data_IF_803781575599
#
_entry.id   IF_803781575599
#
_cell.length_a   1.000
_cell.length_b   1.000
_cell.length_c   1.000
_cell.angle_alpha   90.00
_cell.angle_beta   90.00
_cell.angle_gamma   90.00
#
_symmetry.space_group_name_H-M   'P 1'
#
loop_
_entity.id
_entity.type
_entity.pdbx_description
1 polymer ?
#
# COMPACT_ATOMS: atom_id res chain seq x y z
N UNK A 1 -49.51 -26.58 -16.88
CA UNK A 1 -48.80 -26.90 -15.96
C UNK A 1 -49.01 -25.08 -15.08
N UNK A 2 -49.36 -24.89 -14.12
CA UNK A 2 -50.51 -24.38 -13.22
C UNK A 2 -49.64 -22.80 -13.11
N UNK A 3 -49.86 -21.49 -13.38
CA UNK A 3 -49.55 -20.37 -12.84
C UNK A 3 -49.15 -20.66 -11.68
N UNK A 4 -48.04 -20.50 -11.17
CA UNK A 4 -47.65 -20.16 -9.45
C UNK A 4 -47.25 -18.59 -9.75
N UNK A 5 -48.30 -18.15 -8.17
CA UNK A 5 -48.20 -16.72 -8.38
C UNK A 5 -46.59 -16.37 -7.88
N UNK A 6 -46.89 -15.19 -8.48
CA UNK A 6 -44.89 -14.70 -8.18
C UNK A 6 -44.27 -14.70 -7.19
N UNK A 7 -44.83 -14.77 -6.25
CA UNK A 7 -44.38 -14.46 -4.55
C UNK A 7 -44.35 -14.89 -3.41
N UNK A 8 -44.04 -17.04 -4.28
CA UNK A 8 -43.57 -17.83 -3.34
C UNK A 8 -42.40 -18.27 -4.29
N UNK A 9 -41.72 -17.30 -5.22
CA UNK A 9 -40.25 -18.78 -6.04
C UNK A 9 -39.23 -18.40 -4.68
N UNK A 10 -38.73 -19.51 -4.78
CA UNK A 10 -37.38 -19.99 -3.87
C UNK A 10 -36.43 -19.15 -5.23
N UNK A 11 -35.52 -18.59 -3.66
CA UNK A 11 -33.71 -18.56 -4.91
C UNK A 11 -33.85 -19.54 -6.04
N UNK A 12 -34.05 -19.98 -6.04
CA UNK A 12 -33.43 -21.69 -6.87
C UNK A 12 -34.52 -21.27 -8.40
N UNK A 13 -35.66 -21.27 -7.63
CA UNK A 13 -36.45 -21.43 -8.97
C UNK A 13 -36.35 -19.99 -9.99
N UNK A 14 -35.79 -18.63 -9.37
CA UNK A 14 -35.68 -17.65 -9.45
C UNK A 14 -34.37 -18.25 -10.52
N UNK A 15 -33.43 -18.53 -10.16
CA UNK A 15 -31.95 -19.09 -10.49
C UNK A 15 -32.36 -19.49 -11.94
N UNK A 16 -33.28 -20.64 -12.09
CA UNK A 16 -33.45 -20.94 -13.26
C UNK A 16 -34.26 -20.29 -14.71
N UNK A 17 -35.48 -19.75 -13.42
CA UNK A 17 -35.83 -18.72 -14.52
C UNK A 17 -35.30 -17.46 -15.31
N UNK A 18 -34.32 -17.05 -14.69
CA UNK A 18 -33.90 -15.91 -14.91
C UNK A 18 -32.66 -16.63 -16.24
N UNK A 19 -32.12 -17.58 -16.51
CA UNK A 19 -31.35 -18.40 -17.33
C UNK A 19 -31.96 -18.32 -18.55
N UNK A 20 -33.21 -18.53 -18.68
CA UNK A 20 -33.68 -18.67 -20.23
C UNK A 20 -34.01 -17.19 -20.86
N UNK A 21 -33.76 -17.61 -22.33
CA UNK A 21 -34.02 -16.44 -23.12
C UNK A 21 -35.28 -15.27 -23.56
N UNK A 22 -36.54 -15.99 -22.80
CA UNK A 22 -37.35 -14.91 -22.60
C UNK A 22 -37.18 -14.37 -21.67
N UNK A 23 -36.88 -14.60 -20.46
CA UNK A 23 -36.45 -13.81 -18.83
C UNK A 23 -34.78 -13.04 -19.48
N UNK A 24 -34.10 -13.51 -19.91
CA UNK A 24 -32.67 -12.77 -19.94
C UNK A 24 -32.81 -11.90 -20.90
N UNK A 25 -33.27 -11.89 -21.82
CA UNK A 25 -33.03 -10.47 -23.06
C UNK A 25 -34.22 -9.62 -23.06
N UNK A 26 -35.58 -9.90 -22.05
CA UNK A 26 -35.96 -8.48 -21.57
C UNK A 26 -35.87 -8.14 -19.97
N UNK A 27 -34.73 -6.65 -20.09
CA UNK A 27 -34.67 -6.20 -18.80
C UNK A 27 -36.06 -6.11 -18.08
N UNK A 28 -37.32 -5.69 -18.26
CA UNK A 28 -38.22 -5.54 -17.35
C UNK A 28 -38.34 -6.72 -16.52
N UNK A 29 -38.50 -7.72 -17.72
CA UNK A 29 -38.62 -8.90 -16.93
C UNK A 29 -37.51 -9.71 -15.79
N UNK A 30 -36.29 -9.52 -16.25
CA UNK A 30 -35.45 -9.58 -15.51
C UNK A 30 -35.10 -8.55 -14.52
N UNK A 31 -35.03 -7.77 -14.37
CA UNK A 31 -35.45 -6.99 -13.05
C UNK A 31 -36.59 -7.51 -11.92
N UNK A 32 -38.03 -7.45 -12.14
CA UNK A 32 -38.80 -8.24 -11.76
C UNK A 32 -38.23 -9.18 -11.28
N UNK A 33 -37.89 -10.50 -11.73
CA UNK A 33 -37.53 -11.69 -10.98
C UNK A 33 -36.51 -11.50 -10.25
N UNK A 34 -35.86 -11.05 -10.10
CA UNK A 34 -34.46 -10.64 -9.55
C UNK A 34 -34.73 -9.41 -8.70
N UNK A 35 -35.64 -8.27 -8.59
CA UNK A 35 -36.73 -7.62 -7.34
C UNK A 35 -37.39 -8.86 -5.99
N UNK A 36 -37.62 -9.88 -6.24
CA UNK A 36 -38.17 -11.00 -5.46
C UNK A 36 -37.10 -11.31 -4.54
N UNK A 37 -35.82 -11.25 -5.16
CA UNK A 37 -34.50 -12.37 -3.58
C UNK A 37 -34.65 -10.97 -2.92
N UNK A 38 -34.60 -11.74 -1.79
CA UNK A 38 -34.42 -10.86 -0.29
C UNK A 38 -32.94 -11.20 -0.31
N UNK A 39 -31.86 -9.66 0.08
CA UNK A 39 -30.59 -9.38 0.22
C UNK A 39 -29.91 -10.68 0.86
N UNK A 40 -30.65 -11.66 2.14
CA UNK A 40 -30.07 -12.28 3.17
C UNK A 40 -30.06 -13.78 1.91
N UNK A 41 -30.74 -13.45 0.39
CA UNK A 41 -30.95 -15.21 -0.14
C UNK A 41 -30.22 -15.10 -1.60
N UNK A 42 -29.47 -13.44 -1.38
CA UNK A 42 -28.36 -13.62 -2.90
C UNK A 42 -27.15 -14.97 -2.55
N UNK A 43 -26.93 -14.85 -2.18
CA UNK A 43 -25.66 -15.70 -1.50
C UNK A 43 -26.51 -16.72 -2.16
N UNK A 44 -27.44 -18.00 -1.37
CA UNK A 44 -27.85 -18.69 -2.59
C UNK A 44 -28.59 -19.31 -3.38
N UNK A 45 -28.85 -17.36 -3.75
CA UNK A 45 -29.33 -17.39 -5.59
C UNK A 45 -28.25 -17.56 -6.31
N UNK A 46 -26.74 -16.68 -5.43
CA UNK A 46 -25.65 -17.04 -7.00
C UNK A 46 -24.85 -18.06 -6.64
N UNK A 47 -25.32 -19.40 -5.23
CA UNK A 47 -24.81 -20.76 -5.94
C UNK A 47 -25.70 -21.29 -6.74
N UNK A 48 -27.00 -21.69 -6.62
CA UNK A 48 -28.08 -21.89 -7.58
C UNK A 48 -27.65 -21.56 -8.87
N UNK A 49 -27.36 -19.71 -9.08
CA UNK A 49 -27.43 -19.23 -10.48
C UNK A 49 -25.69 -19.77 -11.02
N UNK A 50 -24.85 -19.85 -10.14
CA UNK A 50 -23.49 -20.60 -10.53
C UNK A 50 -23.61 -21.88 -11.42
N UNK A 51 -24.95 -22.71 -11.29
CA UNK A 51 -24.83 -24.44 -11.56
C UNK A 51 -25.66 -23.87 -12.70
N UNK A 52 -27.14 -23.29 -12.55
CA UNK A 52 -27.99 -23.05 -13.84
C UNK A 52 -27.49 -22.39 -14.98
N UNK A 53 -26.69 -21.38 -15.01
CA UNK A 53 -26.04 -20.53 -15.95
C UNK A 53 -25.10 -21.91 -16.89
N UNK A 54 -24.47 -22.16 -16.17
CA UNK A 54 -23.13 -23.81 -16.43
C UNK A 54 -24.40 -24.46 -17.45
N UNK A 55 -25.17 -25.16 -16.62
CA UNK A 55 -26.55 -25.99 -17.87
C UNK A 55 -26.80 -25.19 -18.67
N UNK A 56 -27.23 -23.89 -18.94
CA UNK A 56 -27.81 -23.06 -20.05
C UNK A 56 -26.87 -22.81 -21.10
N UNK A 57 -25.15 -22.89 -20.48
CA UNK A 57 -23.79 -22.31 -21.42
C UNK A 57 -24.23 -21.14 -22.02
N UNK A 58 -24.66 -20.34 -20.84
CA UNK A 58 -24.65 -18.65 -20.73
C UNK A 58 -22.84 -18.01 -21.08
N UNK A 59 -23.17 -17.14 -21.91
CA UNK A 59 -21.82 -16.38 -21.73
C UNK A 59 -21.33 -15.74 -20.37
N UNK A 60 -20.08 -15.13 -20.84
CA UNK A 60 -19.66 -14.41 -19.57
C UNK A 60 -20.26 -13.04 -19.32
N UNK A 61 -20.75 -12.39 -20.74
CA UNK A 61 -21.74 -11.14 -20.51
C UNK A 61 -22.92 -11.35 -20.30
N UNK A 62 -23.74 -12.48 -20.45
CA UNK A 62 -25.16 -12.90 -19.52
C UNK A 62 -25.06 -13.48 -18.50
N UNK A 63 -24.33 -13.58 -17.78
CA UNK A 63 -23.47 -14.08 -16.48
C UNK A 63 -23.38 -12.53 -15.91
N UNK A 64 -22.85 -11.60 -15.99
CA UNK A 64 -22.02 -10.30 -15.63
C UNK A 64 -23.22 -9.36 -15.79
N UNK A 65 -24.31 -9.67 -16.62
CA UNK A 65 -25.52 -8.81 -17.11
C UNK A 65 -26.34 -9.35 -15.60
N UNK A 66 -26.79 -10.55 -15.48
CA UNK A 66 -28.04 -11.04 -14.24
C UNK A 66 -27.18 -10.65 -12.82
N UNK A 67 -25.95 -10.39 -12.73
CA UNK A 67 -25.16 -10.77 -11.72
C UNK A 67 -25.61 -8.90 -11.21
N UNK A 68 -25.15 -7.73 -12.44
CA UNK A 68 -25.33 -6.47 -12.49
C UNK A 68 -26.22 -6.34 -12.06
N UNK A 69 -27.78 -6.66 -12.86
CA UNK A 69 -28.57 -6.46 -12.70
C UNK A 69 -29.55 -7.01 -10.94
N UNK A 70 -29.40 -7.90 -10.87
CA UNK A 70 -28.92 -8.49 -9.17
C UNK A 70 -28.74 -7.04 -8.29
N UNK A 71 -27.59 -6.85 -8.42
CA UNK A 71 -26.81 -5.56 -7.40
C UNK A 71 -28.04 -4.39 -7.35
N UNK A 72 -28.12 -4.28 -8.53
CA UNK A 72 -28.79 -2.94 -8.66
C UNK A 72 -30.22 -2.97 -8.18
N UNK A 73 -31.23 -4.09 -8.43
CA UNK A 73 -32.16 -3.88 -7.74
C UNK A 73 -32.15 -3.96 -6.48
N UNK A 74 -30.97 -5.46 -6.29
CA UNK A 74 -31.26 -4.93 -4.17
C UNK A 74 -30.64 -3.95 -3.75
N UNK A 75 -29.94 -3.10 -4.01
CA UNK A 75 -29.44 -1.51 -3.92
C UNK A 75 -30.43 -0.97 -3.74
N UNK A 76 -31.52 -0.91 -4.98
CA UNK A 76 -32.43 0.14 -4.80
C UNK A 76 -33.74 -0.25 -4.41
N UNK A 77 -33.70 -1.22 -3.75
CA UNK A 77 -35.11 -1.93 -2.75
C UNK A 77 -34.53 -1.49 -1.29
N UNK A 78 -33.24 -1.49 -1.55
CA UNK A 78 -32.84 -1.08 0.65
C UNK A 78 -32.17 0.15 0.41
N UNK A 79 -32.62 1.40 -0.69
CA UNK A 79 -32.33 2.42 -0.10
C UNK A 79 -32.94 3.24 0.87
N UNK A 80 -34.14 2.75 0.73
CA UNK A 80 -35.03 3.23 1.79
C UNK A 80 -34.96 3.57 3.07
N UNK A 81 -34.27 1.84 2.88
CA UNK A 81 -34.06 1.99 4.38
C UNK A 81 -33.20 2.07 5.66
N UNK A 82 -32.04 2.24 4.83
CA UNK A 82 -30.76 2.52 4.85
C UNK A 82 -30.52 3.56 6.53
N UNK A 83 -31.82 4.91 5.98
CA UNK A 83 -31.71 5.32 7.42
C UNK A 83 -31.70 5.12 8.97
N UNK A 84 -32.44 3.73 8.87
CA UNK A 84 -32.34 2.96 9.80
C UNK A 84 -31.63 1.88 10.04
N UNK A 85 -30.94 1.40 9.31
CA UNK A 85 -29.47 0.30 9.49
C UNK A 85 -28.73 0.80 10.59
N UNK A 86 -28.84 -0.56 11.82
CA UNK A 86 -27.61 -0.38 12.30
C UNK A 86 -26.54 -0.87 12.18
N UNK A 87 -24.98 -0.72 12.76
CA UNK A 87 -23.84 -1.31 12.42
C UNK A 87 -23.84 -2.57 11.69
N UNK A 88 -24.47 -3.36 12.93
CA UNK A 88 -24.56 -4.90 12.37
C UNK A 88 -25.28 -5.47 10.94
N UNK A 89 -26.20 -5.00 10.41
CA UNK A 89 -27.37 -4.71 9.41
C UNK A 89 -26.40 -4.19 8.19
N UNK A 90 -25.67 -3.29 8.64
CA UNK A 90 -24.65 -2.66 7.17
C UNK A 90 -23.33 -3.92 6.91
N UNK A 91 -22.62 -4.39 7.93
CA UNK A 91 -22.39 -5.27 8.13
C UNK A 91 -22.17 -6.83 7.58
N UNK A 92 -23.47 -7.44 7.67
CA UNK A 92 -24.04 -8.62 7.27
C UNK A 92 -24.65 -8.18 5.47
N UNK A 93 -24.87 -7.00 5.47
CA UNK A 93 -25.45 -6.37 4.15
C UNK A 93 -24.37 -6.98 2.73
N UNK A 94 -22.97 -6.15 3.19
CA UNK A 94 -21.24 -5.90 2.55
C UNK A 94 -20.80 -7.21 2.29
N UNK A 95 -20.49 -7.57 3.71
CA UNK A 95 -19.68 -8.70 4.01
C UNK A 95 -20.27 -9.67 4.01
N UNK A 96 -21.50 -10.05 3.90
CA UNK A 96 -22.16 -11.50 3.65
C UNK A 96 -23.03 -11.65 2.47
N UNK A 97 -24.29 -10.68 2.27
CA UNK A 97 -25.26 -10.52 1.20
C UNK A 97 -24.94 -10.08 -0.19
N UNK A 98 -24.18 -9.18 0.26
CA UNK A 98 -23.39 -8.27 -1.09
C UNK A 98 -22.21 -8.49 -1.62
N UNK A 99 -21.67 -9.37 -0.55
CA UNK A 99 -19.94 -9.96 -0.51
C UNK A 99 -19.81 -9.85 -2.17
N UNK A 100 -20.21 -10.59 -2.95
CA UNK A 100 -19.92 -11.51 -4.26
C UNK A 100 -20.28 -10.32 -5.26
N UNK A 101 -20.84 -9.37 -5.09
CA UNK A 101 -21.51 -8.46 -5.87
C UNK A 101 -21.22 -7.79 -5.91
N UNK A 102 -20.10 -7.06 -4.95
CA UNK A 102 -19.46 -5.64 -4.79
C UNK A 102 -18.55 -4.96 -5.82
N UNK A 103 -17.76 -6.27 -6.58
CA UNK A 103 -17.11 -6.27 -7.94
C UNK A 103 -17.58 -5.56 -9.06
N UNK A 104 -19.01 -5.09 -8.44
CA UNK A 104 -19.90 -4.88 -9.97
C UNK A 104 -20.39 -3.14 -9.64
N UNK A 105 -19.70 -2.74 -8.61
CA UNK A 105 -20.46 -1.39 -8.13
C UNK A 105 -19.81 -0.26 -9.34
N UNK A 106 -20.58 0.46 -9.81
CA UNK A 106 -20.31 1.87 -10.36
C UNK A 106 -20.52 3.15 -9.91
N UNK A 107 -20.56 4.42 -10.29
CA UNK A 107 -20.54 5.41 -9.84
C UNK A 107 -22.09 5.73 -9.14
N UNK A 108 -23.02 5.15 -10.06
CA UNK A 108 -24.37 5.45 -9.86
C UNK A 108 -24.75 4.44 -8.44
N UNK A 109 -24.01 3.14 -8.63
CA UNK A 109 -24.52 2.78 -7.41
C UNK A 109 -24.03 3.24 -5.96
N UNK A 110 -22.86 3.70 -5.92
CA UNK A 110 -21.66 4.30 -4.80
C UNK A 110 -22.48 5.54 -4.45
N UNK A 111 -23.29 6.37 -5.13
CA UNK A 111 -24.57 7.20 -4.81
C UNK A 111 -25.17 7.33 -3.97
N UNK A 112 -26.01 6.04 -4.41
CA UNK A 112 -26.89 5.13 -3.17
C UNK A 112 -26.77 5.13 -1.49
N UNK A 113 -25.76 4.86 -1.84
CA UNK A 113 -24.86 4.21 -0.32
C UNK A 113 -25.03 6.13 0.62
N UNK A 114 -25.97 6.10 1.86
CA UNK A 114 -25.59 7.56 2.50
C UNK A 114 -24.14 7.89 3.23
N UNK A 115 -23.92 9.05 2.66
CA UNK A 115 -22.43 9.52 3.13
C UNK A 115 -22.40 9.96 4.95
N UNK A 116 -23.91 10.00 5.10
CA UNK A 116 -24.04 10.57 6.84
C UNK A 116 -24.06 9.63 7.75
N UNK A 117 -23.53 8.03 7.02
CA UNK A 117 -22.95 6.86 8.19
C UNK A 117 -22.41 7.39 9.30
N UNK A 118 -22.09 6.41 10.18
CA UNK A 118 -21.45 6.47 11.08
C UNK A 118 -20.12 5.63 10.88
N UNK A 119 -19.05 5.71 11.25
CA UNK A 119 -17.60 5.46 10.70
C UNK A 119 -17.77 3.80 10.85
N UNK A 120 -18.49 2.98 11.82
CA UNK A 120 -18.51 1.78 11.99
C UNK A 120 -19.28 0.75 10.73
N UNK A 121 -20.70 1.49 10.16
CA UNK A 121 -20.93 1.00 8.88
C UNK A 121 -19.79 1.13 7.68
N UNK A 122 -19.43 2.60 7.76
CA UNK A 122 -18.37 2.65 6.99
C UNK A 122 -17.06 1.82 6.84
N UNK A 123 -16.64 1.27 7.87
CA UNK A 123 -15.57 0.60 7.22
C UNK A 123 -15.51 -0.94 7.52
N UNK A 124 -16.87 -0.86 7.89
CA UNK A 124 -17.44 -2.46 7.50
C UNK A 124 -17.66 -2.79 5.98
N UNK A 125 -18.07 -1.69 4.95
CA UNK A 125 -18.03 -1.03 3.43
C UNK A 125 -16.88 -1.46 2.79
N UNK A 126 -15.65 -0.55 3.32
CA UNK A 126 -14.51 -0.55 3.09
C UNK A 126 -13.96 -2.07 3.12
N UNK A 127 -14.23 -2.86 4.06
CA UNK A 127 -13.45 -3.71 4.55
C UNK A 127 -14.04 -4.91 3.39
N UNK A 128 -15.48 -5.18 2.84
CA UNK A 128 -15.91 -6.28 1.65
C UNK A 128 -15.55 -5.29 0.48
N UNK A 129 -15.31 -4.20 0.35
CA UNK A 129 -14.52 -4.04 -0.74
C UNK A 129 -13.22 -4.48 -0.91
N UNK A 130 -12.66 -3.85 0.10
CA UNK A 130 -11.29 -4.31 -0.11
C UNK A 130 -10.92 -6.14 0.25
N UNK A 131 -11.62 -7.01 0.48
CA UNK A 131 -11.66 -8.66 0.21
C UNK A 131 -11.29 -8.21 -1.13
N UNK A 132 -12.39 -7.99 -2.15
CA UNK A 132 -13.24 -7.98 -2.96
C UNK A 132 -12.11 -7.47 -4.62
N UNK A 133 -11.42 -6.59 -3.75
CA UNK A 133 -10.28 -5.67 -4.08
C UNK A 133 -9.34 -6.36 -5.89
N UNK A 134 -9.01 -7.56 -5.28
CA UNK A 134 -8.31 -8.17 -6.54
C UNK A 134 -9.21 -9.02 -7.59
N UNK A 135 -10.38 -8.79 -7.30
CA UNK A 135 -11.52 -9.71 -8.57
C UNK A 135 -12.05 -8.13 -9.29
N UNK A 136 -11.86 -7.07 -8.48
CA UNK A 136 -12.47 -5.89 -9.28
C UNK A 136 -11.31 -5.23 -10.55
N UNK A 137 -12.62 -4.81 -11.76
CA UNK A 137 -11.69 -3.86 -12.51
C UNK A 137 -11.21 -2.32 -12.14
N UNK A 138 -10.15 -2.37 -13.01
CA UNK A 138 -9.62 -1.18 -12.12
C UNK A 138 -10.89 0.31 -12.59
N UNK A 139 -11.51 0.37 -13.27
CA UNK A 139 -12.47 1.08 -13.36
C UNK A 139 -13.67 1.10 -11.82
N UNK A 140 -13.97 -0.03 -11.58
CA UNK A 140 -14.89 -0.27 -10.44
C UNK A 140 -13.63 0.15 -9.08
N UNK A 141 -12.62 -0.08 -8.97
CA UNK A 141 -12.01 0.64 -8.13
C UNK A 141 -11.95 1.94 -7.99
N UNK A 142 -11.28 2.37 -9.39
CA UNK A 142 -11.55 3.94 -9.36
C UNK A 142 -12.70 4.78 -8.89
N UNK A 143 -13.61 3.95 -8.92
CA UNK A 143 -15.07 4.55 -8.94
C UNK A 143 -15.14 4.45 -7.59
N UNK A 144 -15.02 2.98 -6.55
CA UNK A 144 -15.07 3.11 -5.19
C UNK A 144 -14.41 4.27 -4.43
N UNK A 145 -13.27 4.74 -5.24
CA UNK A 145 -12.27 5.57 -4.55
C UNK A 145 -12.98 6.68 -4.97
N UNK A 146 -13.46 7.16 -5.86
CA UNK A 146 -13.61 8.45 -5.91
C UNK A 146 -15.16 8.99 -5.50
N UNK A 147 -16.43 8.23 -5.38
CA UNK A 147 -17.67 8.36 -5.33
C UNK A 147 -18.05 7.98 -3.94
N UNK A 148 -17.35 6.66 -3.12
CA UNK A 148 -17.77 6.45 -2.00
C UNK A 148 -16.49 6.79 -0.87
N UNK A 149 -15.16 6.38 -0.72
CA UNK A 149 -13.98 6.55 0.06
C UNK A 149 -13.82 7.75 0.24
N UNK A 150 -13.02 8.72 -0.69
CA UNK A 150 -13.17 10.12 -0.80
C UNK A 150 -14.10 11.28 -0.84
N UNK A 151 -15.76 10.85 -0.58
CA UNK A 151 -16.19 11.84 -0.38
C UNK A 151 -16.89 11.62 1.37
N UNK A 152 -16.85 10.24 1.44
CA UNK A 152 -17.50 10.60 2.64
C UNK A 152 -16.17 10.55 3.71
N UNK A 153 -14.99 10.55 3.35
CA UNK A 153 -13.47 10.97 3.83
C UNK A 153 -13.64 12.36 4.23
N UNK A 154 -14.13 12.99 2.97
CA UNK A 154 -14.25 14.31 2.71
C UNK A 154 -14.92 15.43 3.64
N UNK A 155 -15.66 14.69 3.48
CA UNK A 155 -17.58 15.46 3.90
C UNK A 155 -17.10 15.37 5.68
N UNK A 156 -16.26 14.29 6.32
CA UNK A 156 -16.40 14.49 7.73
C UNK A 156 -15.04 14.88 8.19
N UNK A 157 -14.50 15.33 7.37
CA UNK A 157 -12.49 15.54 8.36
C UNK A 157 -12.36 16.50 8.56
N UNK A 158 -13.31 17.39 8.71
CA UNK A 158 -13.76 18.52 9.38
C UNK A 158 -14.05 18.42 11.18
N UNK A 159 -14.85 17.08 11.46
CA UNK A 159 -15.72 16.63 12.28
C UNK A 159 -14.49 16.41 14.08
N UNK A 160 -12.70 15.84 12.91
CA UNK A 160 -12.13 15.32 14.55
C UNK A 160 -10.71 15.35 14.31
N UNK A 161 -9.60 15.17 15.33
CA UNK A 161 -8.34 15.58 14.75
C UNK A 161 -8.05 13.90 14.33
N UNK A 162 -8.34 12.96 14.59
CA UNK A 162 -8.12 11.56 13.72
C UNK A 162 -9.62 11.00 13.11
N UNK A 163 -10.22 11.42 11.87
CA UNK A 163 -11.54 10.49 11.61
C UNK A 163 -11.25 9.29 11.23
N UNK A 164 -12.94 8.79 12.15
CA UNK A 164 -12.63 7.29 12.32
C UNK A 164 -11.27 6.86 12.83
N UNK A 165 -10.91 7.06 14.34
CA UNK A 165 -9.83 6.52 14.64
C UNK A 165 -9.71 5.39 15.33
N UNK A 166 -8.61 4.98 15.50
CA UNK A 166 -8.86 3.21 15.95
C UNK A 166 -8.04 2.99 16.54
N UNK A 167 -6.51 3.65 17.49
CA UNK A 167 -5.74 3.63 18.02
C UNK A 167 -4.77 3.68 17.19
N UNK A 168 -3.92 2.41 17.04
CA UNK A 168 -2.47 2.64 16.29
C UNK A 168 -2.81 3.07 14.89
N UNK A 169 -1.89 3.78 13.89
CA UNK A 169 -1.99 3.98 12.64
C UNK A 169 -2.33 2.74 11.66
N UNK A 170 -1.32 1.46 12.13
CA UNK A 170 -1.88 0.55 11.01
C UNK A 170 -3.46 -0.17 11.58
N UNK A 171 -3.96 -0.50 12.36
CA UNK A 171 -5.03 -0.52 12.51
C UNK A 171 -5.92 0.49 11.78
N UNK A 172 -6.18 2.23 12.17
CA UNK A 172 -6.73 2.96 11.85
C UNK A 172 -6.79 2.78 10.03
N UNK A 173 -5.65 2.83 9.12
CA UNK A 173 -5.25 2.67 8.38
C UNK A 173 -5.89 1.73 7.35
N UNK A 174 -6.03 0.60 8.37
CA UNK A 174 -6.72 -0.75 7.54
C UNK A 174 -8.23 -0.64 7.75
N UNK A 175 -8.95 -0.30 8.70
CA UNK A 175 -10.14 -0.23 8.79
C UNK A 175 -10.32 0.74 7.93
N UNK A 176 -10.22 2.29 7.61
CA UNK A 176 -10.58 3.53 6.92
C UNK A 176 -10.36 3.18 5.66
N UNK A 177 -9.35 2.60 5.12
CA UNK A 177 -8.61 2.67 3.66
C UNK A 177 -8.79 0.85 3.04
N UNK A 178 -8.28 0.06 4.23
CA UNK A 178 -8.14 -1.30 3.47
C UNK A 178 -6.77 -1.51 2.54
N UNK A 179 -7.43 -2.10 1.25
CA UNK A 179 -6.19 -2.47 -0.09
C UNK A 179 -6.64 -0.82 -1.18
N UNK A 180 -7.03 0.10 -0.25
CA UNK A 180 -7.59 1.12 -1.40
C UNK A 180 -6.40 2.29 -0.54
N UNK A 181 -6.04 1.82 0.48
CA UNK A 181 -4.89 3.38 1.11
C UNK A 181 -4.17 4.07 -0.03
N UNK A 182 -3.45 3.15 -1.14
CA UNK A 182 -2.52 3.73 -2.12
C UNK A 182 -3.41 4.43 -2.98
N UNK A 183 -4.46 4.14 -3.04
CA UNK A 183 -5.35 5.93 -4.16
C UNK A 183 -5.42 7.31 -2.98
N UNK A 184 -5.08 6.70 -2.12
CA UNK A 184 -4.86 8.53 -1.20
C UNK A 184 -3.31 9.06 -1.23
N UNK A 185 -3.45 10.41 -1.55
CA UNK A 185 -2.26 11.13 -1.30
C UNK A 185 -1.89 11.28 -0.29
N UNK A 186 -0.83 11.53 -0.03
CA UNK A 186 0.03 12.05 1.29
C UNK A 186 -1.21 13.14 2.48
N UNK A 187 -1.10 14.35 1.42
CA UNK A 187 -2.40 15.46 1.80
C UNK A 187 -3.67 15.03 2.55
N UNK A 188 -4.16 14.00 2.14
CA UNK A 188 -5.17 13.27 2.25
C UNK A 188 -5.17 12.77 3.47
N UNK A 189 -4.05 11.45 3.49
CA UNK A 189 -3.62 11.07 4.67
C UNK A 189 -3.94 11.81 5.84
N UNK A 190 -2.72 13.05 5.83
CA UNK A 190 -2.45 13.85 6.67
C UNK A 190 -3.79 14.84 6.93
N UNK A 191 -4.48 14.95 5.65
CA UNK A 191 -5.97 15.92 6.74
C UNK A 191 -6.58 14.79 7.42
N UNK A 192 -6.75 13.53 7.14
CA UNK A 192 -7.88 12.73 7.81
C UNK A 192 -7.45 12.46 9.12
N UNK A 193 -6.01 11.96 9.30
CA UNK A 193 -5.12 11.76 10.74
C UNK A 193 -4.23 12.99 10.86
N UNK A 194 -4.39 13.83 11.43
CA UNK A 194 -3.69 15.16 11.92
C UNK A 194 -2.22 14.29 12.74
N UNK A 195 -2.30 13.54 13.89
CA UNK A 195 -1.22 13.03 14.18
C UNK A 195 -0.18 11.90 13.05
N UNK A 196 -1.03 11.29 12.01
CA UNK A 196 0.04 10.97 10.91
C UNK A 196 1.16 11.82 10.66
N UNK A 197 2.66 10.70 10.55
CA UNK A 197 3.70 11.19 10.14
C UNK A 197 4.19 10.44 9.16
N UNK A 198 5.01 10.46 8.21
CA UNK A 198 5.66 9.83 7.48
C UNK A 198 6.39 8.31 8.05
N UNK A 199 6.78 8.83 9.42
CA UNK A 199 7.99 7.98 10.09
C UNK A 199 6.53 6.53 10.52
N UNK A 200 5.14 7.11 10.17
CA UNK A 200 4.41 5.74 10.62
C UNK A 200 4.57 4.85 9.47
N UNK A 201 4.81 5.17 8.13
CA UNK A 201 5.06 4.40 7.04
C UNK A 201 5.70 3.37 7.25
N UNK A 202 5.44 2.01 6.82
CA UNK A 202 5.73 1.10 6.47
C UNK A 202 7.06 1.14 4.99
N UNK A 203 7.98 0.10 5.40
CA UNK A 203 9.46 -0.04 4.92
C UNK A 203 8.76 0.05 2.84
N UNK A 204 7.31 -0.82 2.88
CA UNK A 204 7.15 -1.13 1.79
C UNK A 204 5.83 -0.68 1.22
N UNK A 205 5.41 0.80 2.01
CA UNK A 205 4.72 1.92 1.75
C UNK A 205 5.51 2.73 1.41
N UNK A 206 6.51 3.60 1.97
CA UNK A 206 7.66 4.28 1.00
C UNK A 206 8.07 3.34 0.16
N UNK A 207 8.50 2.29 -0.11
CA UNK A 207 8.96 1.97 -1.65
C UNK A 207 7.71 1.60 -2.74
N UNK A 208 6.56 1.64 -2.67
CA UNK A 208 5.60 1.93 -3.51
C UNK A 208 5.21 3.60 -3.62
N UNK A 209 5.34 4.54 -2.39
CA UNK A 209 5.29 5.76 -3.14
C UNK A 209 6.44 6.45 -3.45
N UNK A 210 7.58 5.84 -3.48
CA UNK A 210 8.77 6.52 -4.33
C UNK A 210 9.01 6.12 -5.79
N UNK A 211 8.27 4.98 -6.48
CA UNK A 211 8.26 4.80 -7.50
C UNK A 211 7.14 5.47 -8.14
N UNK A 212 6.08 6.31 -7.64
CA UNK A 212 5.13 6.92 -8.06
C UNK A 212 5.83 8.12 -8.76
N UNK A 213 5.52 8.87 -10.48
CA UNK A 213 5.76 9.95 -11.08
C UNK A 213 5.85 11.14 -10.09
N UNK A 214 5.25 11.55 -9.18
CA UNK A 214 4.45 12.83 -8.44
C UNK A 214 6.30 12.61 -7.46
N UNK A 215 6.29 12.11 -6.91
CA UNK A 215 7.31 11.86 -5.53
C UNK A 215 8.90 11.85 -6.65
N UNK A 216 8.86 10.46 -7.47
CA UNK A 216 10.48 10.23 -8.18
C UNK A 216 11.13 12.08 -8.82
N UNK A 217 9.80 12.45 -9.48
CA UNK A 217 10.34 13.87 -9.92
C UNK A 217 10.37 15.02 -9.27
N UNK A 218 9.96 14.48 -7.70
CA UNK A 218 9.93 15.97 -7.16
C UNK A 218 11.38 15.47 -5.86
N UNK A 219 12.23 16.09 -5.96
CA UNK A 219 13.66 16.15 -5.04
C UNK A 219 13.33 16.15 -4.28
N UNK A 220 13.05 17.13 -2.91
CA UNK A 220 12.05 17.41 -1.80
C UNK A 220 11.19 16.34 -1.38
N UNK A 221 10.36 15.83 -1.78
CA UNK A 221 9.65 14.85 -1.31
C UNK A 221 10.29 13.61 -1.72
N UNK A 222 10.55 13.10 -2.43
CA UNK A 222 11.59 11.73 -2.46
C UNK A 222 12.22 12.02 -1.49
N UNK A 223 13.04 13.09 -1.07
CA UNK A 223 14.03 13.05 -0.02
C UNK A 223 13.10 13.02 1.26
N UNK A 224 11.97 13.71 1.47
CA UNK A 224 11.02 13.61 2.65
C UNK A 224 10.94 12.40 2.31
N UNK A 225 10.15 11.30 1.35
CA UNK A 225 9.90 10.01 1.96
C UNK A 225 11.01 9.12 2.45
N UNK A 226 12.40 9.06 1.66
CA UNK A 226 13.21 7.94 2.27
C UNK A 226 13.57 8.59 3.62
N UNK A 227 13.50 9.77 4.15
CA UNK A 227 14.27 9.93 5.53
C UNK A 227 13.16 9.43 6.69
N UNK A 228 11.99 9.32 6.17
CA UNK A 228 11.14 8.54 7.05
C UNK A 228 11.76 7.26 7.46
N UNK A 229 12.62 6.44 6.57
CA UNK A 229 13.05 4.89 6.96
C UNK A 229 14.11 4.99 7.80
N UNK A 230 13.90 4.24 8.78
CA UNK A 230 14.98 3.83 9.38
C UNK A 230 16.45 3.03 9.62
N UNK A 231 16.77 2.92 9.84
CA UNK A 231 18.57 2.76 9.32
C UNK A 231 18.21 0.98 9.13
N UNK A 232 17.77 0.76 10.37
CA UNK A 232 17.55 -0.95 10.50
C UNK A 232 16.84 -1.55 9.68
N UNK A 233 15.80 -0.54 9.02
CA UNK A 233 14.94 -0.53 7.97
C UNK A 233 15.26 -0.79 6.29
N UNK A 234 16.61 -0.65 6.42
CA UNK A 234 17.01 -0.07 4.70
C UNK A 234 16.84 -1.31 4.03
N UNK A 235 17.47 -2.05 4.85
CA UNK A 235 17.63 -3.69 3.45
C UNK A 235 15.93 -4.17 3.30
N UNK A 236 15.13 -4.02 4.26
CA UNK A 236 13.38 -4.26 3.88
C UNK A 236 13.12 -3.30 3.18
N UNK A 237 13.62 -2.30 3.35
CA UNK A 237 13.30 -1.19 1.89
C UNK A 237 13.81 -2.05 0.65
N UNK A 238 14.72 -2.11 0.91
CA UNK A 238 15.20 -2.16 -0.46
C UNK A 238 15.33 -3.65 -1.30
N UNK A 239 14.17 -4.52 -0.27
CA UNK A 239 13.84 -5.62 -0.88
C UNK A 239 12.13 -5.25 -1.58
N UNK A 240 11.88 -4.51 -0.51
CA UNK A 240 10.22 -4.06 -1.12
C UNK A 240 10.35 -3.08 -2.68
N UNK A 241 11.31 -2.03 -2.36
CA UNK A 241 11.56 -1.39 -3.58
C UNK A 241 11.96 -2.19 -4.83
N UNK A 242 12.68 -3.17 -4.54
CA UNK A 242 12.90 -3.78 -5.94
C UNK A 242 11.86 -4.66 -6.57
N UNK A 243 10.93 -5.37 -6.10
CA UNK A 243 9.38 -5.42 -6.06
C UNK A 243 8.80 -4.21 -6.83
N UNK A 244 8.54 -3.34 -6.20
CA UNK A 244 7.60 -2.14 -6.74
C UNK A 244 8.27 -1.35 -7.67
N UNK A 245 9.97 -0.88 -8.08
CA UNK A 245 10.54 -0.98 -9.32
C UNK A 245 10.08 -1.37 -10.37
N UNK A 246 10.21 -2.53 -10.39
CA UNK A 246 9.98 -3.81 -11.67
C UNK A 246 8.31 -3.67 -12.16
N UNK A 247 7.36 -3.77 -10.83
CA UNK A 247 6.21 -3.28 -11.43
C UNK A 247 5.97 -2.14 -12.07
N UNK A 248 6.21 -0.95 -11.38
CA UNK A 248 6.23 0.67 -11.77
C UNK A 248 7.21 0.69 -13.40
N UNK A 249 8.03 -0.15 -14.04
CA UNK A 249 8.62 -0.64 -15.07
C UNK A 249 9.88 1.14 -14.84
N UNK A 250 10.26 1.01 -13.81
CA UNK A 250 11.43 2.40 -13.47
C UNK A 250 12.55 1.83 -14.64
N UNK A 251 13.59 2.94 -15.42
CA UNK A 251 14.47 3.10 -15.78
C UNK A 251 15.78 2.53 -14.69
N UNK A 252 16.90 1.84 -15.14
CA UNK A 252 17.94 2.00 -14.43
C UNK A 252 18.50 3.23 -13.70
N UNK A 253 18.41 4.41 -14.14
CA UNK A 253 18.58 5.77 -13.76
C UNK A 253 17.68 5.67 -12.36
N UNK A 254 16.06 5.84 -13.12
CA UNK A 254 15.49 6.59 -12.10
C UNK A 254 15.67 5.17 -10.40
N UNK A 255 15.82 4.02 -10.73
CA UNK A 255 16.71 3.49 -9.72
C UNK A 255 17.34 3.44 -8.58
N UNK A 256 18.61 4.26 -9.79
CA UNK A 256 19.67 4.46 -9.15
C UNK A 256 19.89 5.73 -8.53
N UNK A 257 18.44 6.52 -8.90
CA UNK A 257 18.46 7.81 -8.29
C UNK A 257 18.27 7.68 -7.06
N UNK A 258 17.05 6.74 -6.82
CA UNK A 258 16.58 6.74 -5.49
C UNK A 258 17.51 6.07 -4.67
N UNK A 259 18.23 4.96 -5.01
CA UNK A 259 18.82 4.66 -3.91
C UNK A 259 20.20 5.12 -3.68
N UNK A 260 20.67 6.70 -4.67
CA UNK A 260 21.74 7.34 -4.84
C UNK A 260 20.73 8.28 -3.18
N UNK A 261 19.67 8.39 -3.81
CA UNK A 261 18.72 9.69 -2.45
C UNK A 261 18.77 9.10 -1.17
N UNK A 262 18.44 7.73 -1.06
CA UNK A 262 18.52 6.55 0.43
C UNK A 262 19.60 6.74 0.92
N UNK A 263 21.11 6.43 0.46
CA UNK A 263 22.02 6.79 1.27
C UNK A 263 22.63 7.99 1.55
N UNK A 264 22.13 8.98 0.63
CA UNK A 264 22.39 10.44 1.21
C UNK A 264 21.33 10.64 2.20
N UNK A 265 20.42 10.55 2.75
CA UNK A 265 19.33 10.29 3.44
C UNK A 265 19.65 9.93 4.90
N UNK A 266 19.95 8.42 5.04
CA UNK A 266 20.52 7.82 5.61
C UNK A 266 21.52 8.26 6.32
N UNK A 267 22.37 8.52 5.84
CA UNK A 267 24.30 9.05 6.28
C UNK A 267 24.04 10.41 6.91
N UNK A 268 23.45 10.86 6.13
CA UNK A 268 23.07 12.34 7.12
C UNK A 268 21.66 12.29 8.37
N UNK A 269 21.29 11.37 8.26
CA UNK A 269 20.58 11.82 9.15
C UNK A 269 21.39 10.27 10.58
N UNK A 270 22.40 9.81 10.52
CA UNK A 270 23.28 9.14 11.52
C UNK A 270 24.41 9.73 12.11
N UNK A 271 24.69 11.40 11.52
CA UNK A 271 26.05 11.86 11.05
C UNK A 271 25.61 11.88 12.97
N UNK A 272 24.70 12.98 13.34
CA UNK A 272 24.73 13.46 14.78
C UNK A 272 25.21 12.33 15.88
N UNK A 273 24.95 10.86 15.67
CA UNK A 273 25.20 10.04 16.47
C UNK A 273 26.49 9.49 16.60
N UNK A 274 27.49 9.51 15.31
CA UNK A 274 28.92 8.83 14.86
C UNK A 274 29.58 9.54 16.17
N UNK A 275 29.86 10.63 16.92
CA UNK A 275 30.43 10.56 18.01
C UNK A 275 30.60 9.71 19.49
N UNK A 276 29.46 8.86 19.58
CA UNK A 276 28.75 8.29 20.41
C UNK A 276 28.60 6.74 19.59
N UNK A 277 28.91 6.29 18.94
CA UNK A 277 29.14 5.15 18.48
C UNK A 277 29.77 3.51 18.78
N UNK A 278 29.09 2.81 19.31
CA UNK A 278 30.05 1.58 19.27
C UNK A 278 30.93 1.00 18.09
N UNK A 279 31.91 0.22 18.23
CA UNK A 279 32.44 -0.86 17.34
C UNK A 279 31.15 -1.19 16.67
N UNK A 280 30.26 -1.77 17.21
CA UNK A 280 29.33 -2.71 16.90
C UNK A 280 28.47 -2.08 16.24
N UNK A 281 27.80 -1.04 16.39
CA UNK A 281 26.74 -0.03 15.96
C UNK A 281 27.63 0.78 14.49
N UNK A 282 28.80 0.91 14.76
CA UNK A 282 29.71 1.06 13.42
C UNK A 282 29.45 -0.08 12.10
N UNK A 283 29.99 -1.07 12.92
CA UNK A 283 29.72 -2.63 11.60
C UNK A 283 28.24 -3.11 11.33
N UNK A 284 27.08 -2.57 12.77
CA UNK A 284 26.03 -2.74 12.46
C UNK A 284 25.07 -1.82 10.67
N UNK A 285 25.83 -0.64 11.13
CA UNK A 285 25.29 0.60 10.06
C UNK A 285 26.03 0.02 8.85
N UNK A 286 26.98 -0.41 8.89
CA UNK A 286 27.83 -0.19 7.31
C UNK A 286 28.11 -1.84 6.80
N UNK A 287 27.75 -2.57 7.69
CA UNK A 287 27.86 -4.16 7.17
C UNK A 287 26.61 -5.07 7.06
N UNK A 288 25.47 -4.21 7.53
CA UNK A 288 24.48 -4.53 7.37
C UNK A 288 23.79 -3.71 6.81
N UNK A 289 23.19 -2.86 7.36
CA UNK A 289 22.11 -2.03 6.44
C UNK A 289 22.59 -0.78 5.86
N UNK A 290 23.64 -0.40 5.51
CA UNK A 290 23.95 0.26 4.55
C UNK A 290 24.85 -0.29 3.34
N UNK A 291 25.21 -1.47 3.29
CA UNK A 291 25.94 -2.16 2.44
C UNK A 291 25.87 -2.69 1.27
N UNK A 292 24.38 -2.80 0.72
CA UNK A 292 23.84 -2.61 -0.63
C UNK A 292 23.79 -1.13 -0.86
N UNK A 293 24.01 -0.26 -0.33
CA UNK A 293 24.66 1.23 -0.94
C UNK A 293 25.53 1.76 -0.63
N UNK A 294 26.51 0.76 0.02
CA UNK A 294 28.22 1.61 -0.49
C UNK A 294 28.42 1.62 -1.88
N UNK A 295 28.06 1.23 -2.90
CA UNK A 295 28.37 1.24 -3.91
C UNK A 295 28.61 2.80 -4.49
N UNK A 296 27.55 3.31 -3.57
CA UNK A 296 26.99 4.90 -4.43
C UNK A 296 27.61 6.06 -3.59
N UNK A 297 28.55 5.74 -2.62
CA UNK A 297 29.68 6.25 -2.04
C UNK A 297 30.49 7.59 -3.22
N UNK A 298 30.22 8.92 -2.46
CA UNK A 298 30.80 9.82 -3.39
C UNK A 298 31.66 10.59 -2.48
N UNK A 299 32.65 11.48 -2.97
CA UNK A 299 33.72 12.34 -2.16
C UNK A 299 32.82 13.24 -0.83
N UNK A 300 31.90 13.96 -1.40
CA UNK A 300 30.80 14.18 0.01
C UNK A 300 30.68 13.46 1.07
N UNK A 301 29.89 12.22 0.54
CA UNK A 301 29.77 11.56 1.34
C UNK A 301 30.39 10.77 2.36
N UNK A 302 31.70 10.76 1.82
CA UNK A 302 32.88 9.80 2.61
C UNK A 302 33.26 11.24 3.68
N UNK A 303 32.64 12.50 3.49
CA UNK A 303 33.59 13.35 4.18
C UNK A 303 32.72 13.90 5.66
N UNK A 304 31.77 13.10 5.67
CA UNK A 304 29.88 13.18 6.63
C UNK A 304 30.80 12.02 7.36
N UNK A 305 31.50 10.95 7.35
CA UNK A 305 32.29 9.60 8.16
C UNK A 305 33.71 10.27 8.91
N UNK A 306 33.75 10.80 10.41
CA UNK A 306 34.58 11.22 11.41
C UNK A 306 35.69 10.29 10.70
N UNK A 307 37.07 11.14 10.72
CA UNK A 307 38.39 10.57 10.51
C UNK A 307 39.19 10.51 12.26
N UNK A 308 38.15 11.39 12.74
CA UNK A 308 38.93 10.73 14.52
C UNK A 308 38.17 9.22 15.14
N UNK A 309 37.96 7.98 14.25
CA UNK A 309 37.83 6.92 14.54
C UNK A 309 38.39 6.09 15.26
N UNK A 310 38.22 4.79 16.25
CA UNK A 310 39.27 4.43 16.23
C UNK A 310 39.36 3.03 15.42
N UNK A 311 40.43 2.20 14.88
CA UNK A 311 40.77 1.36 14.74
C UNK A 311 39.79 0.41 14.02
N UNK A 312 39.17 -0.06 15.06
CA UNK A 312 37.74 -1.18 14.87
C UNK A 312 36.47 -0.74 13.59
N UNK A 313 36.05 0.72 14.40
CA UNK A 313 35.25 1.20 13.47
C UNK A 313 35.70 1.27 12.35
N UNK A 314 36.96 1.97 12.02
CA UNK A 314 37.85 2.16 10.14
C UNK A 314 37.70 0.56 9.61
N UNK A 315 38.14 -0.39 10.70
CA UNK A 315 38.47 -1.55 9.93
C UNK A 315 36.95 -1.79 9.30
N UNK A 316 35.85 -2.05 10.14
CA UNK A 316 34.40 -2.21 9.79
C UNK A 316 33.59 -1.47 9.01
N UNK A 317 34.22 -0.32 8.36
CA UNK A 317 33.94 0.32 7.27
C UNK A 317 34.55 -0.23 5.68
N UNK A 318 35.69 -0.42 6.05
CA UNK A 318 36.79 -0.77 4.91
C UNK A 318 36.30 -2.14 4.77
N UNK A 319 35.77 -3.22 5.74
CA UNK A 319 35.32 -3.94 5.42
C UNK A 319 33.98 -4.46 4.16
N UNK A 320 33.09 -2.98 3.96
CA UNK A 320 31.95 -3.08 3.71
C UNK A 320 32.18 -2.60 2.38
N UNK A 321 33.28 -1.60 2.16
CA UNK A 321 33.47 -1.45 0.99
C UNK A 321 34.61 -2.50 0.27
N UNK A 322 35.02 -3.24 0.96
CA UNK A 322 35.82 -4.00 0.43
C UNK A 322 34.38 -5.65 -0.29
N UNK A 323 34.08 -5.86 0.62
CA UNK A 323 32.63 -6.42 0.05
C UNK A 323 32.13 -6.09 -1.18
N UNK A 324 31.69 -4.80 -1.39
CA UNK A 324 30.99 -4.27 -2.77
C UNK A 324 32.09 -4.04 -3.90
N UNK A 325 32.98 -4.38 -3.44
CA UNK A 325 34.54 -3.52 -4.50
C UNK A 325 34.27 -4.00 -6.13
N UNK A 326 33.54 -5.09 -6.03
CA UNK A 326 33.31 -5.65 -7.63
C UNK A 326 32.96 -4.60 -8.34
N UNK A 327 31.23 -4.95 -7.55
CA UNK A 327 29.99 -3.63 -8.27
C UNK A 327 30.74 -2.44 -7.64
N UNK A 328 31.74 -1.88 -7.51
CA UNK A 328 31.92 -0.16 -7.36
C UNK A 328 32.08 0.17 -8.74
N UNK A 329 31.75 1.34 -9.11
CA UNK A 329 32.62 1.98 -10.44
C UNK A 329 34.11 2.42 -10.08
N UNK A 330 34.81 3.47 -10.92
CA UNK A 330 35.92 3.19 -11.12
C UNK A 330 36.29 4.92 -9.68
N UNK A 331 35.06 5.36 -10.24
CA UNK A 331 35.08 6.69 -9.81
C UNK A 331 34.97 6.74 -8.40
N UNK A 332 33.47 5.66 -7.85
CA UNK A 332 33.72 5.29 -6.16
C UNK A 332 34.82 4.63 -5.56
N UNK A 333 35.64 4.00 -6.44
CA UNK A 333 36.78 3.24 -6.03
C UNK A 333 37.62 4.22 -5.47
N UNK A 334 37.95 5.02 -6.20
CA UNK A 334 39.14 6.47 -6.64
C UNK A 334 38.41 7.21 -5.02
N UNK A 335 37.21 8.05 -5.32
CA UNK A 335 36.66 8.50 -4.44
C UNK A 335 37.32 8.26 -2.53
N UNK A 336 36.82 6.40 -2.16
CA UNK A 336 36.93 6.03 -0.76
C UNK A 336 38.27 6.08 -0.67
N UNK A 337 39.42 6.05 -1.62
CA UNK A 337 40.49 5.53 -1.52
C UNK A 337 40.74 7.17 -0.84
N UNK A 338 41.14 8.39 -1.73
CA UNK A 338 41.30 9.91 -1.40
C UNK A 338 40.59 10.28 -0.35
N UNK A 339 39.55 10.40 -0.15
CA UNK A 339 38.73 10.75 0.57
C UNK A 339 38.34 10.09 1.64
N UNK A 340 38.69 8.99 1.99
CA UNK A 340 38.38 8.21 3.65
C UNK A 340 39.67 7.34 3.72
N UNK A 341 40.17 6.10 3.08
CA UNK A 341 41.23 5.45 3.47
C UNK A 341 42.46 6.64 3.51
N UNK A 342 42.96 7.19 2.56
CA UNK A 342 44.36 7.67 2.64
C UNK A 342 44.51 8.43 3.95
N UNK A 343 43.69 9.88 3.68
CA UNK A 343 43.17 10.61 5.17
C UNK A 343 43.27 9.93 6.34
N UNK A 344 42.31 8.80 6.51
CA UNK A 344 42.31 8.24 8.04
C UNK A 344 43.68 7.55 8.43
N UNK A 345 44.56 6.95 7.38
CA UNK A 345 46.24 6.31 7.62
C UNK A 345 47.01 7.13 7.24
N UNK A 346 47.02 8.39 6.98
CA UNK A 346 47.96 9.71 7.13
C UNK A 346 47.73 10.50 8.52
N UNK A 347 46.81 10.93 9.07
CA UNK A 347 46.49 11.52 10.28
C UNK A 347 46.53 10.53 11.43
N UNK A 348 46.73 9.06 11.47
CA UNK A 348 46.76 8.19 12.54
C UNK A 348 48.68 8.07 12.49
N UNK A 349 49.03 7.90 11.30
CA UNK A 349 50.27 7.86 10.79
C UNK A 349 51.25 9.11 11.95
N UNK A 350 50.72 10.25 11.66
CA UNK A 350 51.61 11.29 11.72
C UNK A 350 51.51 11.59 13.87
N UNK A 351 50.20 10.80 14.61
CA UNK A 351 49.91 10.82 15.77
C UNK A 351 50.89 9.63 16.65
N UNK A 352 51.74 9.21 15.70
CA UNK A 352 52.32 7.78 16.27
C UNK A 352 53.89 8.04 16.75
N UNK A 353 54.43 9.12 17.00
CA UNK A 353 56.05 9.39 17.37
C UNK A 353 55.77 8.81 19.02
N UNK A 354 55.07 8.21 19.75
CA UNK A 354 55.53 7.85 21.20
C UNK A 354 54.62 6.38 21.59
N UNK A 355 55.68 5.31 21.89
CA UNK A 355 54.79 4.14 22.98
C UNK A 355 53.62 3.50 22.00
N UNK A 356 52.90 3.83 21.50
CA UNK A 356 51.85 3.25 20.78
C UNK A 356 51.75 2.80 19.22
N UNK A 357 52.61 2.69 18.81
CA UNK A 357 53.29 2.46 17.74
C UNK A 357 53.12 0.75 17.37
N UNK A 358 52.77 -0.17 18.36
CA UNK A 358 52.48 -1.34 18.35
C UNK A 358 50.65 -1.39 18.23
N UNK A 359 49.80 -0.29 18.04
CA UNK A 359 48.94 -0.06 17.89
C UNK A 359 48.32 0.07 16.59
N UNK A 360 49.07 0.54 15.42
CA UNK A 360 49.07 1.01 14.58
C UNK A 360 49.86 -0.04 13.47
N UNK A 361 50.21 -1.21 14.27
CA UNK A 361 50.63 -2.57 13.49
C UNK A 361 49.44 -3.19 12.95
N UNK A 362 48.32 -2.98 13.61
CA UNK A 362 46.94 -3.99 13.62
C UNK A 362 46.01 -3.30 12.92
N UNK A 363 46.07 -2.17 12.35
CA UNK A 363 45.41 -0.85 12.03
C UNK A 363 46.56 -0.86 10.60
#
# INVERSE_FOLDING_TARGET
>A
RKYLFQNDLSPMDIAYSVTTANILLNATLLEKYLSAIAPQNVTVFLEAFSSTAKQANLSEEQVTTIKKTLLVTELRGLQANFSTYTTEQWSVLFQNDLLNLTVYFNQTLLEIIPLNISCQPYQAIVKAFSIQFSSMTNDTREAIYQHFLKPYLSANAATSTVLCGAGSFENWRELNFGTFFYFFSLEEIMTLNKNFTLNDLSPLDIAYSVTTANILLNATLLEKYLSAIAPQNVTVFLEAFSSTAKQANLSEEQVTTIKKTLLVTELRGLQANFPTYTTEQWSVVFQNDLLNLTVYFNQTLLEIIPLNISCQPYQAIVKAFSIQFSSMTNDTREAIYQHFLKPYLSANAATSTGMFSHLLSSC
#
